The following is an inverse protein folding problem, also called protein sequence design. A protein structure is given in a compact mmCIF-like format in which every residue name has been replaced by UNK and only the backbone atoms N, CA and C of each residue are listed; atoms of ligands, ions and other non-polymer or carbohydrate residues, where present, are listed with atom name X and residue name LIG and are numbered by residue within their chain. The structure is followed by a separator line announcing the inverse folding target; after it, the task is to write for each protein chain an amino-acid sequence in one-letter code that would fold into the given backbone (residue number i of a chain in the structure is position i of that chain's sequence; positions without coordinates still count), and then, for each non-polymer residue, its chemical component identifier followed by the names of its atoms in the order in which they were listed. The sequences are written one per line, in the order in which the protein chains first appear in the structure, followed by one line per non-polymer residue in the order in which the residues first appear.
data_IF_360461022761
#
_entry.id   IF_360461022761
#
_cell.length_a   1.000
_cell.length_b   1.000
_cell.length_c   1.000
_cell.angle_alpha   90.00
_cell.angle_beta   90.00
_cell.angle_gamma   90.00
#
_symmetry.space_group_name_H-M   'P 1'
#
loop_
_entity.id
_entity.type
_entity.pdbx_description
1 polymer ?
#
# COMPACT_ATOMS: atom_id res chain seq x y z
N UNK A 1 26.49 -7.27 26.47
CA UNK A 1 25.05 -7.43 25.99
C UNK A 1 24.68 -6.10 26.77
N UNK A 2 23.03 -5.23 26.07
CA UNK A 2 22.63 -4.46 26.26
C UNK A 2 22.11 -4.45 27.64
N UNK A 3 21.92 -3.53 28.38
CA UNK A 3 20.86 -3.56 29.55
C UNK A 3 19.19 -3.44 29.19
N UNK A 4 18.83 -3.68 30.10
CA UNK A 4 17.33 -4.02 30.24
C UNK A 4 16.27 -2.24 29.87
N UNK A 5 17.27 -1.04 30.01
CA UNK A 5 16.93 0.13 29.68
C UNK A 5 16.86 0.08 28.09
N UNK A 6 18.11 0.08 27.32
CA UNK A 6 18.52 0.57 25.88
C UNK A 6 18.03 -0.87 25.50
N UNK A 7 17.66 -1.80 25.68
CA UNK A 7 16.65 -2.94 25.39
C UNK A 7 15.40 -1.87 24.84
N UNK A 8 14.44 -1.35 25.97
CA UNK A 8 13.37 -0.62 25.98
C UNK A 8 13.15 0.61 24.88
N UNK A 9 14.55 1.59 25.15
CA UNK A 9 14.86 2.49 24.15
C UNK A 9 14.86 1.88 22.47
N UNK A 10 15.42 1.18 22.45
CA UNK A 10 15.12 0.33 21.07
C UNK A 10 14.19 -0.01 20.53
N UNK A 11 12.92 -0.59 21.42
CA UNK A 11 11.85 -1.06 21.00
C UNK A 11 10.72 0.41 20.70
N UNK A 12 11.02 1.30 21.35
CA UNK A 12 10.07 2.50 21.56
C UNK A 12 10.77 2.93 20.58
N UNK A 13 11.74 3.19 20.26
CA UNK A 13 12.23 3.99 18.71
C UNK A 13 11.80 3.14 17.68
N UNK A 14 12.04 1.58 17.81
CA UNK A 14 11.57 0.57 16.62
C UNK A 14 9.81 1.00 16.44
N UNK A 15 9.16 1.26 17.26
CA UNK A 15 7.64 1.55 17.31
C UNK A 15 7.64 2.68 16.95
N UNK A 16 8.47 3.84 17.20
CA UNK A 16 8.09 4.81 16.41
C UNK A 16 8.28 5.12 15.21
N UNK A 17 9.51 5.05 15.27
CA UNK A 17 9.74 4.07 13.45
C UNK A 17 8.71 3.70 12.50
N UNK A 18 8.43 2.59 12.86
CA UNK A 18 7.33 1.39 12.03
C UNK A 18 6.22 2.64 11.35
N UNK A 19 5.62 3.52 12.46
CA UNK A 19 4.80 4.29 12.43
C UNK A 19 5.00 5.37 11.50
N UNK A 20 6.21 6.04 11.67
CA UNK A 20 6.60 6.92 10.51
C UNK A 20 6.49 5.92 9.23
N UNK A 21 7.31 5.08 9.44
CA UNK A 21 7.28 4.39 7.54
C UNK A 21 6.43 3.90 7.08
N UNK A 22 5.05 4.27 7.53
CA UNK A 22 3.48 3.89 6.97
C UNK A 22 3.33 4.94 6.21
N UNK A 23 4.29 5.93 6.04
CA UNK A 23 4.02 7.24 5.09
C UNK A 23 4.89 7.63 4.52
N UNK A 24 6.48 7.12 4.95
CA UNK A 24 7.62 7.69 4.24
C UNK A 24 7.30 7.18 2.87
N UNK A 25 8.00 8.06 1.84
CA UNK A 25 8.80 7.66 0.75
C UNK A 25 9.59 6.04 0.48
N UNK A 26 9.29 5.79 -0.58
CA UNK A 26 10.36 4.03 -0.22
C UNK A 26 11.90 4.38 -0.23
N UNK A 27 12.63 5.31 -1.03
CA UNK A 27 13.97 5.96 -0.63
C UNK A 27 13.68 6.18 0.72
N UNK A 28 13.48 7.28 1.16
CA UNK A 28 13.17 7.53 2.86
C UNK A 28 13.41 6.19 3.69
N UNK A 29 12.43 5.22 3.22
CA UNK A 29 12.64 3.92 4.13
C UNK A 29 13.57 3.33 4.33
N UNK A 30 13.92 3.43 2.74
CA UNK A 30 15.57 2.48 2.38
C UNK A 30 16.64 3.20 3.64
N UNK A 31 16.92 4.92 3.65
CA UNK A 31 17.37 5.34 4.40
C UNK A 31 17.73 4.82 5.33
N UNK A 32 16.39 5.35 6.75
CA UNK A 32 15.89 5.47 7.76
C UNK A 32 16.60 3.76 8.19
N UNK A 33 16.03 2.52 7.68
CA UNK A 33 16.23 1.23 7.87
C UNK A 33 17.84 1.06 7.77
N UNK A 34 18.63 1.83 7.12
CA UNK A 34 20.25 1.24 7.40
C UNK A 34 20.65 2.49 8.47
N UNK A 35 19.92 3.55 8.84
CA UNK A 35 20.57 4.48 9.92
C UNK A 35 20.11 3.11 11.65
N UNK A 36 18.90 2.54 11.40
CA UNK A 36 19.09 1.66 12.52
C UNK A 36 20.07 0.86 13.35
N UNK A 37 20.32 0.74 14.40
CA UNK A 37 20.99 -0.36 14.61
C UNK A 37 20.50 -1.50 14.61
N UNK A 38 21.59 -2.57 14.87
CA UNK A 38 21.00 -3.75 14.81
C UNK A 38 19.75 -4.20 15.64
N UNK A 39 19.80 -4.20 16.87
CA UNK A 39 18.97 -4.13 18.03
C UNK A 39 17.63 -3.52 17.48
N UNK A 40 17.37 -2.56 17.50
CA UNK A 40 16.42 -1.64 17.19
C UNK A 40 15.80 -2.00 15.90
N UNK A 41 16.56 -2.35 14.81
CA UNK A 41 16.35 -2.60 13.33
C UNK A 41 15.81 -4.95 13.40
N UNK A 42 16.03 -5.01 14.36
CA UNK A 42 15.73 -6.46 15.39
C UNK A 42 14.29 -6.06 15.37
N UNK A 43 13.83 -4.99 16.30
CA UNK A 43 12.69 -5.14 17.00
C UNK A 43 11.85 -4.17 15.79
N UNK A 44 12.30 -3.40 14.79
CA UNK A 44 11.62 -3.24 13.48
C UNK A 44 11.00 -4.04 12.56
N UNK A 45 11.90 -5.30 12.55
CA UNK A 45 11.58 -6.26 11.55
C UNK A 45 10.37 -7.26 12.59
N UNK A 46 10.47 -7.20 13.47
CA UNK A 46 9.19 -8.06 14.51
C UNK A 46 7.76 -6.96 14.99
N UNK A 47 8.06 -5.90 14.32
CA UNK A 47 6.46 -4.94 15.19
C UNK A 47 5.40 -5.34 13.87
N UNK A 48 4.45 -5.60 14.68
CA UNK A 48 3.35 -6.27 13.97
C UNK A 48 2.71 -5.60 12.96
N UNK A 49 2.85 -4.02 12.71
CA UNK A 49 2.17 -3.67 11.58
C UNK A 49 3.13 -3.08 10.56
N UNK A 50 4.27 -3.29 10.37
CA UNK A 50 4.96 -3.47 9.39
C UNK A 50 4.42 -2.99 8.15
N UNK A 51 4.69 -1.78 6.79
CA UNK A 51 3.20 -1.74 5.80
C UNK A 51 4.26 -2.76 4.87
N UNK A 52 3.52 -3.23 4.19
CA UNK A 52 3.37 -4.12 3.14
C UNK A 52 5.03 -3.66 2.58
N UNK A 53 5.03 -2.51 2.27
CA UNK A 53 6.01 -1.30 0.94
C UNK A 53 7.55 -2.11 2.14
N UNK A 54 7.62 -1.28 3.18
CA UNK A 54 8.90 -1.71 3.99
C UNK A 54 8.90 -2.96 4.32
N UNK A 55 8.21 -3.94 4.20
CA UNK A 55 8.37 -5.46 4.49
C UNK A 55 9.24 -5.44 2.84
N UNK A 56 8.69 -5.31 1.92
CA UNK A 56 9.32 -5.57 0.44
C UNK A 56 10.59 -4.94 0.61
N UNK A 57 10.94 -3.35 1.13
CA UNK A 57 11.94 -2.76 0.77
C UNK A 57 13.08 -3.73 1.81
N UNK A 58 13.16 -3.99 3.24
CA UNK A 58 13.42 -4.61 3.85
C UNK A 58 13.95 -5.86 3.50
N UNK A 59 13.48 -6.92 2.91
CA UNK A 59 13.75 -7.97 2.30
C UNK A 59 14.63 -8.02 0.50
N UNK A 60 14.57 -6.72 0.52
CA UNK A 60 15.01 -6.33 -0.93
C UNK A 60 16.44 -6.10 -0.42
N UNK A 61 16.56 -5.04 0.47
CA UNK A 61 18.00 -4.20 0.43
C UNK A 61 18.25 -4.72 2.21
N UNK A 62 17.73 -5.36 2.81
CA UNK A 62 18.14 -5.79 4.40
C UNK A 62 19.38 -7.13 4.33
N UNK A 63 20.01 -7.14 5.52
CA UNK A 63 20.95 -8.33 6.03
C UNK A 63 20.07 -9.73 5.75
N UNK A 64 20.97 -11.13 5.50
CA UNK A 64 20.19 -11.95 5.75
C UNK A 64 19.83 -12.16 7.38
N UNK A 65 20.05 -11.34 8.18
CA UNK A 65 19.46 -11.66 9.48
C UNK A 65 17.85 -11.34 9.26
N UNK A 66 17.92 -9.80 9.00
CA UNK A 66 16.55 -8.96 8.85
C UNK A 66 15.46 -10.16 8.08
N UNK A 67 15.83 -10.39 6.83
CA UNK A 67 14.97 -11.86 6.16
C UNK A 67 14.76 -12.54 7.60
N UNK A 68 15.25 -13.12 8.20
CA UNK A 68 14.85 -13.86 9.14
C UNK A 68 14.01 -13.73 10.20
N UNK A 69 13.99 -12.73 10.71
CA UNK A 69 13.67 -11.66 11.82
C UNK A 69 11.91 -11.78 11.12
N UNK A 70 12.28 -10.93 9.72
CA UNK A 70 10.90 -11.13 8.86
C UNK A 70 10.45 -12.47 9.00
N UNK A 71 10.88 -13.19 8.58
CA UNK A 71 10.45 -14.68 8.41
C UNK A 71 9.61 -15.34 9.47
N UNK A 72 10.37 -15.23 10.77
CA UNK A 72 9.74 -15.13 11.95
C UNK A 72 8.30 -14.73 12.84
N UNK A 73 8.02 -13.38 11.99
CA UNK A 73 7.25 -12.52 12.27
C UNK A 73 5.78 -13.07 12.07
N UNK A 74 4.69 -13.23 13.28
CA UNK A 74 3.34 -13.82 12.46
C UNK A 74 2.18 -12.83 11.92
N UNK A 75 2.49 -11.42 12.09
CA UNK A 75 1.70 -10.58 11.90
C UNK A 75 1.86 -9.91 10.89
N UNK A 76 3.47 -9.60 10.03
CA UNK A 76 3.12 -9.27 8.63
C UNK A 76 2.21 -9.52 8.09
N UNK A 77 1.11 -8.49 7.13
CA UNK A 77 -0.48 -8.57 6.56
C UNK A 77 0.14 -9.61 5.76
N UNK A 78 -0.83 -10.50 5.23
CA UNK A 78 -1.12 -10.53 3.93
C UNK A 78 -0.91 -11.91 3.07
N UNK A 79 0.09 -12.66 3.78
CA UNK A 79 1.25 -13.80 3.67
C UNK A 79 0.84 -14.36 2.17
N UNK A 80 1.83 -14.76 1.72
CA UNK A 80 3.67 -15.04 1.79
C UNK A 80 4.49 -13.53 1.91
N UNK A 81 5.49 -13.55 2.97
CA UNK A 81 6.75 -12.93 3.18
C UNK A 81 6.68 -13.39 4.63
N UNK A 82 8.38 -13.94 4.78
CA UNK A 82 9.25 -15.47 4.68
C UNK A 82 8.98 -16.65 5.29
N UNK A 83 9.17 -17.39 4.18
CA UNK A 83 8.80 -18.67 4.70
C UNK A 83 8.01 -19.19 3.82
N UNK A 84 7.19 -18.23 2.64
CA UNK A 84 6.71 -18.82 1.80
C UNK A 84 6.23 -20.40 2.11
N UNK A 85 4.86 -20.54 1.61
CA UNK A 85 4.30 -21.88 0.88
C UNK A 85 3.66 -20.72 -0.75
N UNK A 86 4.86 -21.24 -1.37
CA UNK A 86 4.78 -20.48 -3.00
C UNK A 86 3.58 -21.00 -3.42
N UNK A 87 3.76 -20.90 -5.18
CA UNK A 87 2.76 -22.01 -5.52
C UNK A 87 2.52 -23.54 -5.10
N UNK A 88 3.20 -23.97 -4.17
CA UNK A 88 3.27 -24.74 -3.07
C UNK A 88 1.75 -24.49 -1.92
N UNK A 89 1.12 -23.42 -1.51
CA UNK A 89 -0.48 -23.54 -0.93
C UNK A 89 -0.90 -23.74 -1.94
N UNK A 90 -1.33 -23.03 -3.58
CA UNK A 90 -2.05 -23.47 -4.38
C UNK A 90 -1.88 -24.68 -5.14
N UNK A 91 -0.55 -25.49 -5.55
CA UNK A 91 -0.05 -26.44 -5.66
C UNK A 91 -0.20 -27.90 -4.27
N UNK A 92 -0.78 -27.68 -2.91
CA UNK A 92 -1.35 -28.53 -2.33
C UNK A 92 -3.01 -29.27 -2.42
N UNK A 93 -3.48 -27.97 -3.91
CA UNK A 93 -4.73 -28.80 -4.00
C UNK A 93 -4.18 -29.72 -5.33
N UNK A 94 -4.17 -30.39 -5.43
CA UNK A 94 -4.43 -31.63 -6.43
C UNK A 94 -4.68 -30.72 -7.71
N UNK A 95 -4.10 -31.12 -8.56
CA UNK A 95 -4.69 -30.33 -10.39
C UNK A 95 -5.85 -31.09 -10.90
N UNK A 96 -6.54 -30.43 -10.96
CA UNK A 96 -7.60 -30.94 -11.45
C UNK A 96 -7.66 -32.39 -12.46
N UNK A 97 -7.42 -33.32 -12.24
CA UNK A 97 -7.56 -34.80 -13.09
C UNK A 97 -7.47 -34.12 -14.29
N UNK A 98 -8.64 -33.68 -14.81
CA UNK A 98 -8.89 -33.41 -16.55
C UNK A 98 -7.87 -32.46 -16.92
N UNK A 99 -7.14 -31.88 -16.41
CA UNK A 99 -6.86 -30.57 -17.10
C UNK A 99 -5.52 -31.36 -17.65
N UNK A 100 -4.23 -32.15 -17.63
CA UNK A 100 -3.61 -33.26 -18.52
C UNK A 100 -4.07 -33.49 -19.40
N UNK A 101 -5.44 -34.81 -19.88
CA UNK A 101 -5.77 -34.63 -20.67
C UNK A 101 -6.18 -33.70 -21.29
N UNK A 102 -7.17 -32.90 -20.91
CA UNK A 102 -7.57 -31.79 -22.10
C UNK A 102 -5.96 -30.45 -22.52
N UNK A 103 -4.86 -30.54 -21.97
CA UNK A 103 -3.81 -29.93 -22.41
C UNK A 103 -3.35 -31.25 -23.30
N UNK A 104 -3.27 -32.26 -23.24
CA UNK A 104 -2.77 -33.26 -24.20
C UNK A 104 -3.80 -32.99 -25.78
N UNK A 105 -4.64 -33.16 -25.40
CA UNK A 105 -5.47 -33.34 -26.46
C UNK A 105 -5.16 -31.42 -27.29
N UNK A 106 -5.14 -30.92 -26.63
CA UNK A 106 -5.09 -29.28 -27.35
C UNK A 106 -3.76 -29.39 -28.20
N UNK A 107 -2.56 -29.81 -27.27
CA UNK A 107 -1.38 -29.84 -27.89
C UNK A 107 -1.09 -30.77 -28.94
N UNK A 108 -1.86 -31.94 -29.03
CA UNK A 108 -1.61 -33.11 -29.57
C UNK A 108 -0.17 -33.81 -29.26
N UNK A 109 0.06 -34.02 -28.05
CA UNK A 109 1.63 -34.31 -27.74
C UNK A 109 1.39 -34.27 -25.13
N UNK A 110 2.29 -34.88 -24.87
CA UNK A 110 2.40 -35.00 -23.77
C UNK A 110 3.37 -33.73 -23.32
N UNK A 111 2.09 -32.86 -22.85
CA UNK A 111 3.38 -31.60 -21.72
C UNK A 111 3.91 -32.10 -20.95
N UNK A 112 4.42 -33.32 -20.42
CA UNK A 112 5.06 -33.96 -19.24
C UNK A 112 6.16 -34.00 -19.98
N UNK A 113 6.18 -35.11 -20.83
CA UNK A 113 7.11 -35.29 -21.74
C UNK A 113 8.10 -34.91 -22.20
N UNK A 114 8.12 -33.64 -22.85
CA UNK A 114 8.27 -32.72 -23.68
C UNK A 114 8.27 -31.02 -23.34
N UNK A 115 9.22 -30.20 -22.67
CA UNK A 115 8.88 -28.48 -22.81
C UNK A 115 8.18 -28.37 -23.15
N UNK A 116 6.92 -27.58 -22.79
CA UNK A 116 6.30 -26.37 -23.63
C UNK A 116 7.35 -25.00 -23.96
N UNK A 117 6.82 -24.83 -25.84
CA UNK A 117 8.03 -23.81 -25.99
C UNK A 117 7.21 -22.45 -25.85
N UNK A 118 7.66 -21.41 -25.58
CA UNK A 118 7.53 -20.11 -25.36
C UNK A 118 5.92 -19.94 -25.70
N UNK A 119 5.79 -19.98 -27.33
CA UNK A 119 4.38 -19.89 -27.99
C UNK A 119 3.50 -20.87 -27.27
N UNK A 120 3.77 -22.25 -26.87
CA UNK A 120 2.65 -22.82 -26.68
C UNK A 120 2.31 -21.87 -25.25
N UNK A 121 3.29 -22.19 -24.33
CA UNK A 121 2.76 -21.24 -22.99
C UNK A 121 1.97 -20.19 -23.07
N UNK A 122 2.36 -19.17 -23.90
CA UNK A 122 1.94 -17.99 -24.01
C UNK A 122 0.07 -18.15 -24.57
N UNK A 123 0.10 -19.30 -25.16
CA UNK A 123 -1.26 -19.41 -26.13
C UNK A 123 -1.95 -20.06 -24.91
N UNK A 124 -1.62 -21.41 -23.81
CA UNK A 124 -2.28 -21.74 -23.24
C UNK A 124 -2.60 -20.57 -21.77
N UNK A 125 -1.71 -20.03 -21.47
CA UNK A 125 -2.14 -18.62 -20.49
C UNK A 125 -3.07 -17.87 -21.37
N UNK A 126 -3.08 -17.63 -22.10
CA UNK A 126 -4.02 -16.53 -22.69
C UNK A 126 -5.76 -17.53 -23.00
N UNK A 127 -5.47 -18.63 -22.86
CA UNK A 127 -6.62 -18.82 -23.13
C UNK A 127 -7.49 -19.45 -21.81
N UNK A 128 -6.50 -19.90 -20.71
CA UNK A 128 -6.69 -20.55 -19.31
C UNK A 128 -6.65 -19.43 -18.01
N UNK A 129 -6.22 -18.48 -18.67
CA UNK A 129 -6.23 -17.64 -17.47
C UNK A 129 -7.35 -16.69 -17.34
N UNK A 130 -8.45 -16.74 -17.71
CA UNK A 130 -9.58 -15.31 -17.73
C UNK A 130 -10.02 -15.09 -16.26
N UNK A 131 -10.25 -15.90 -15.55
CA UNK A 131 -10.97 -16.12 -14.27
C UNK A 131 -9.24 -16.04 -13.04
N UNK A 132 -9.05 -17.16 -12.71
CA UNK A 132 -8.39 -17.11 -11.67
C UNK A 132 -6.75 -17.80 -11.86
N UNK A 133 -5.82 -17.68 -11.30
CA UNK A 133 -4.30 -18.12 -11.25
C UNK A 133 -4.70 -19.78 -11.28
N UNK A 134 -5.43 -20.50 -10.80
CA UNK A 134 -5.21 -21.93 -10.65
C UNK A 134 -4.56 -22.41 -12.18
N UNK A 135 -5.61 -22.68 -13.22
CA UNK A 135 -5.39 -23.49 -14.13
C UNK A 135 -3.85 -22.89 -14.81
N UNK A 136 -3.75 -21.32 -14.98
CA UNK A 136 -2.12 -21.01 -15.36
C UNK A 136 -1.04 -21.64 -14.44
N UNK A 137 -1.20 -21.46 -13.10
CA UNK A 137 -0.29 -21.80 -12.38
C UNK A 137 -0.11 -23.49 -12.23
N UNK A 138 -1.01 -24.19 -12.94
CA UNK A 138 -0.77 -25.59 -13.02
C UNK A 138 -0.26 -25.79 -14.56
N UNK A 139 -0.47 -24.98 -15.64
CA UNK A 139 0.62 -25.26 -16.66
C UNK A 139 2.14 -24.32 -16.37
N UNK A 140 2.15 -23.50 -15.64
CA UNK A 140 3.47 -23.14 -15.11
C UNK A 140 4.58 -24.02 -14.58
N UNK A 141 3.59 -25.17 -13.98
CA UNK A 141 4.13 -26.04 -13.12
C UNK A 141 5.12 -27.49 -14.14
N UNK A 142 4.59 -26.86 -15.56
CA UNK A 142 5.23 -27.92 -16.35
C UNK A 142 6.36 -27.89 -16.70
N UNK A 143 7.38 -28.50 -17.41
CA UNK A 143 8.61 -28.07 -17.60
C UNK A 143 8.28 -26.80 -19.31
N UNK A 144 8.97 -25.96 -19.27
CA UNK A 144 8.72 -25.25 -20.33
C UNK A 144 10.27 -23.88 -20.32
N UNK A 145 9.93 -23.74 -21.52
CA UNK A 145 11.11 -22.52 -21.80
C UNK A 145 10.70 -21.55 -21.93
N UNK A 146 10.61 -20.44 -20.71
CA UNK A 146 10.28 -19.38 -20.97
C UNK A 146 11.16 -18.58 -20.75
N UNK A 147 11.35 -17.24 -21.54
CA UNK A 147 12.66 -16.18 -21.55
C UNK A 147 11.86 -14.78 -21.14
N UNK A 148 12.01 -14.38 -19.92
CA UNK A 148 11.28 -13.14 -19.39
C UNK A 148 10.59 -11.90 -20.13
N UNK A 149 11.92 -11.80 -21.06
CA UNK A 149 11.83 -10.78 -22.40
C UNK A 149 11.08 -10.74 -23.10
N UNK A 150 11.03 -12.41 -23.92
CA UNK A 150 9.91 -12.88 -25.03
C UNK A 150 8.54 -12.51 -24.15
N UNK A 151 7.77 -13.28 -23.36
CA UNK A 151 6.87 -13.22 -22.43
C UNK A 151 6.25 -11.41 -22.35
N UNK A 152 7.33 -10.43 -21.73
CA UNK A 152 6.89 -9.53 -21.87
C UNK A 152 6.54 -8.75 -23.33
N UNK A 153 7.54 -8.84 -24.25
CA UNK A 153 7.16 -8.34 -25.49
C UNK A 153 5.94 -9.02 -26.15
N UNK A 154 4.86 -10.45 -25.82
CA UNK A 154 4.15 -10.97 -26.36
C UNK A 154 2.62 -11.02 -25.45
N UNK A 155 3.03 -9.95 -24.15
CA UNK A 155 2.45 -9.49 -23.51
C UNK A 155 2.02 -7.82 -23.97
N UNK A 156 3.24 -7.29 -24.32
CA UNK A 156 3.22 -6.24 -25.11
C UNK A 156 2.19 -5.43 -26.13
N UNK A 157 2.16 -6.82 -26.93
CA UNK A 157 1.23 -7.11 -28.34
C UNK A 157 0.16 -7.13 -28.15
N UNK A 158 -0.46 -8.18 -27.27
CA UNK A 158 -1.63 -8.83 -26.56
C UNK A 158 -1.39 -9.31 -25.15
N UNK A 159 -2.12 -8.24 -24.40
CA UNK A 159 -2.16 -8.78 -23.30
C UNK A 159 -2.63 -9.73 -22.55
N UNK A 160 -1.89 -10.45 -21.53
CA UNK A 160 -2.45 -11.67 -21.16
C UNK A 160 -3.38 -11.32 -19.58
N UNK A 161 -4.25 -12.54 -19.57
CA UNK A 161 -5.87 -12.23 -19.07
C UNK A 161 -5.35 -12.00 -17.01
N UNK A 162 -5.61 -11.52 -16.79
CA UNK A 162 -5.46 -11.37 -15.41
C UNK A 162 -5.36 -12.31 -14.46
N UNK A 163 -5.96 -13.29 -14.45
CA UNK A 163 -5.61 -14.77 -14.01
C UNK A 163 -4.19 -15.33 -14.34
N UNK A 164 -3.72 -15.21 -15.78
CA UNK A 164 -1.92 -15.43 -16.16
C UNK A 164 -1.37 -14.72 -15.30
N UNK A 165 -1.46 -13.63 -15.26
CA UNK A 165 -0.79 -12.26 -14.61
C UNK A 165 -0.83 -12.54 -13.24
N UNK A 166 -1.50 -12.87 -12.96
CA UNK A 166 -1.44 -13.37 -11.14
C UNK A 166 -0.78 -15.08 -11.15
N UNK A 167 -0.95 -15.46 -11.71
CA UNK A 167 -0.05 -17.13 -11.56
C UNK A 167 1.34 -16.40 -11.90
N UNK A 168 1.73 -15.84 -13.13
CA UNK A 168 3.20 -15.26 -13.05
C UNK A 168 3.99 -14.74 -12.01
N UNK A 169 3.08 -14.17 -11.61
CA UNK A 169 3.85 -13.14 -10.10
C UNK A 169 3.86 -14.16 -9.06
N UNK A 170 2.98 -14.97 -9.13
CA UNK A 170 2.78 -15.89 -7.83
C UNK A 170 4.03 -16.83 -8.45
N UNK A 171 4.02 -17.48 -9.36
CA UNK A 171 5.06 -19.35 -9.86
C UNK A 171 6.86 -18.59 -10.21
N UNK A 172 6.95 -17.47 -10.21
CA UNK A 172 8.53 -17.09 -10.97
C UNK A 172 9.50 -16.25 -9.90
N UNK A 173 10.20 -15.94 -9.95
CA UNK A 173 11.38 -15.26 -9.58
C UNK A 173 11.67 -14.37 -10.65
N UNK A 174 10.45 -13.96 -10.93
CA UNK A 174 10.62 -13.30 -12.17
C UNK A 174 11.49 -11.17 -11.38
N UNK A 175 12.46 -10.93 -12.85
CA UNK A 175 13.01 -9.42 -12.68
C UNK A 175 11.93 -8.42 -12.67
N UNK A 176 12.44 -7.79 -11.45
CA UNK A 176 11.69 -6.67 -11.32
C UNK A 176 10.55 -5.67 -12.79
N UNK A 177 11.33 -5.73 -13.40
CA UNK A 177 11.17 -4.87 -14.84
C UNK A 177 10.04 -5.84 -15.66
N UNK A 178 10.31 -6.97 -15.30
CA UNK A 178 8.95 -8.25 -16.16
C UNK A 178 8.07 -8.31 -14.97
N UNK A 179 7.82 -7.85 -14.10
CA UNK A 179 7.12 -7.69 -13.05
C UNK A 179 6.03 -6.49 -13.29
N UNK A 180 6.63 -5.10 -13.32
CA UNK A 180 6.04 -4.13 -13.39
C UNK A 180 5.18 -3.88 -15.42
N UNK A 181 6.46 -4.64 -16.16
CA UNK A 181 5.59 -4.35 -17.30
C UNK A 181 4.30 -5.39 -17.66
N UNK A 182 4.39 -6.80 -17.24
CA UNK A 182 2.84 -7.12 -16.72
C UNK A 182 2.01 -6.41 -15.74
N UNK A 183 2.03 -5.30 -15.28
CA UNK A 183 1.61 -4.67 -15.14
C UNK A 183 0.84 -3.17 -15.95
N UNK A 184 1.79 -3.27 -16.74
CA UNK A 184 1.70 -1.82 -17.79
C UNK A 184 1.10 -1.96 -19.03
N UNK A 185 -0.19 -2.90 -18.84
CA UNK A 185 -0.81 -3.52 -20.13
C UNK A 185 -1.78 -2.14 -20.70
N UNK A 186 -1.30 -1.18 -21.68
CA UNK A 186 -2.00 -0.15 -22.13
C UNK A 186 -3.21 -0.35 -23.07
N UNK A 187 -3.45 -1.25 -23.85
CA UNK A 187 -4.38 -2.01 -24.50
C UNK A 187 -4.99 -3.31 -24.16
N UNK A 188 -5.41 -3.31 -22.88
CA UNK A 188 -6.28 -4.58 -22.03
C UNK A 188 -7.91 -4.24 -22.77
N UNK A 189 -8.35 -5.46 -22.62
CA UNK A 189 -9.50 -5.17 -23.18
C UNK A 189 -10.27 -4.98 -21.59
N UNK A 190 -11.95 -4.18 -22.01
CA UNK A 190 -12.91 -3.73 -20.51
C UNK A 190 -12.46 -4.61 -19.64
N UNK A 191 -12.62 -4.12 -18.29
CA UNK A 191 -12.06 -4.63 -17.07
C UNK A 191 -12.62 -5.57 -16.55
N UNK A 192 -12.28 -6.72 -16.64
CA UNK A 192 -13.11 -7.88 -15.90
C UNK A 192 -13.19 -7.77 -14.13
N UNK A 193 -14.04 -8.00 -13.88
CA UNK A 193 -14.28 -8.19 -12.44
C UNK A 193 -12.88 -8.31 -11.33
N UNK A 194 -12.06 -8.92 -12.23
CA UNK A 194 -10.70 -9.46 -10.92
C UNK A 194 -9.50 -8.63 -11.82
N UNK A 195 -9.54 -7.95 -12.33
CA UNK A 195 -8.21 -6.81 -12.89
C UNK A 195 -7.36 -6.32 -11.87
N UNK A 196 -8.17 -6.11 -10.66
CA UNK A 196 -6.73 -5.46 -9.50
C UNK A 196 -6.10 -6.77 -9.19
N UNK A 197 -6.12 -7.88 -9.27
CA UNK A 197 -5.91 -8.66 -8.33
C UNK A 197 -4.13 -9.40 -8.59
N UNK A 198 -3.48 -8.93 -10.03
CA UNK A 198 -1.98 -8.78 -9.99
C UNK A 198 -1.50 -7.41 -8.97
N UNK A 199 -1.83 -6.52 -9.31
CA UNK A 199 -1.49 -5.54 -8.60
C UNK A 199 -1.39 -6.15 -7.03
N UNK A 200 -2.25 -6.43 -6.38
CA UNK A 200 -2.89 -6.77 -5.34
C UNK A 200 -1.77 -7.92 -4.58
N UNK A 201 -1.59 -8.63 -5.32
CA UNK A 201 -0.64 -10.01 -5.60
C UNK A 201 0.93 -9.43 -5.39
N UNK A 202 0.94 -8.37 -6.28
CA UNK A 202 2.38 -8.37 -6.61
C UNK A 202 3.02 -7.64 -5.35
N UNK A 203 2.00 -6.69 -4.54
CA UNK A 203 2.29 -6.07 -3.20
C UNK A 203 2.55 -7.46 -2.24
N UNK A 204 1.85 -8.00 -2.01
CA UNK A 204 1.88 -9.44 -1.04
C UNK A 204 2.67 -10.07 -1.02
N UNK A 205 3.73 -10.50 -2.60
CA UNK A 205 4.23 -11.64 -2.67
C UNK A 205 5.83 -10.32 -2.39
N UNK A 206 5.75 -9.69 -2.33
CA UNK A 206 6.78 -8.09 -2.28
C UNK A 206 7.46 -8.59 -3.45
N UNK A 207 7.19 -8.20 -4.74
CA UNK A 207 7.45 -7.91 -5.64
C UNK A 207 7.75 -6.73 -6.13
N UNK A 208 6.45 -5.95 -5.81
CA UNK A 208 6.75 -4.72 -6.20
C UNK A 208 5.80 -3.46 -4.84
N UNK A 209 6.67 -2.93 -4.27
CA UNK A 209 6.03 -1.61 -3.58
C UNK A 209 4.69 -0.92 -3.80
N UNK A 210 3.96 -0.27 -3.06
CA UNK A 210 3.19 0.71 -3.87
C UNK A 210 3.68 1.70 -4.45
N UNK A 211 4.45 2.49 -4.74
CA UNK A 211 4.55 3.49 -5.10
C UNK A 211 5.27 2.59 -6.70
N UNK A 212 6.28 1.45 -6.89
CA UNK A 212 6.60 0.93 -8.04
C UNK A 212 4.92 0.99 -8.43
N UNK A 213 4.16 -0.38 -8.04
CA UNK A 213 2.98 -0.03 -8.59
C UNK A 213 2.14 1.37 -9.53
N UNK A 214 2.48 2.03 -8.54
CA UNK A 214 1.46 3.56 -9.26
C UNK A 214 2.36 4.55 -9.86
N UNK A 215 3.92 4.20 -10.31
CA UNK A 215 4.77 4.58 -11.33
C UNK A 215 4.55 3.96 -12.36
N UNK A 216 3.85 2.62 -12.56
CA UNK A 216 4.46 1.22 -13.75
C UNK A 216 2.96 0.95 -13.74
N UNK A 217 1.73 0.48 -13.27
CA UNK A 217 0.84 0.11 -13.73
C UNK A 217 -0.42 1.18 -14.91
N UNK A 218 -0.66 0.94 -15.71
CA UNK A 218 -1.33 1.03 -16.89
C UNK A 218 -2.37 0.56 -17.49
N UNK A 219 -3.62 1.56 -17.77
CA UNK A 219 -3.60 2.39 -18.02
C UNK A 219 -4.23 3.13 -16.48
N UNK A 220 -3.61 4.94 -16.16
CA UNK A 220 -3.78 5.51 -15.12
C UNK A 220 -5.03 5.46 -14.14
N UNK A 221 -6.13 5.46 -14.93
CA UNK A 221 -7.50 5.03 -14.06
C UNK A 221 -7.36 3.87 -13.28
N UNK A 222 -6.85 2.56 -13.71
CA UNK A 222 -6.09 1.52 -12.75
C UNK A 222 -5.44 1.94 -11.53
N UNK A 223 -4.65 2.66 -11.47
CA UNK A 223 -3.77 3.62 -10.13
C UNK A 223 -5.19 4.15 -9.57
N UNK A 224 -6.09 4.78 -10.13
CA UNK A 224 -6.82 5.46 -9.22
C UNK A 224 -8.06 4.99 -8.29
N UNK A 225 -8.39 3.89 -9.35
CA UNK A 225 -9.42 2.66 -8.82
C UNK A 225 -8.51 1.79 -8.14
N UNK A 226 -7.32 1.44 -7.85
CA UNK A 226 -6.62 0.92 -6.92
C UNK A 226 -6.47 1.62 -5.72
N UNK A 227 -6.12 3.16 -5.64
CA UNK A 227 -6.40 3.62 -4.22
C UNK A 227 -7.72 3.68 -3.47
N UNK A 228 -9.23 3.17 -4.16
CA UNK A 228 -10.25 2.85 -3.59
C UNK A 228 -10.96 1.99 -3.92
N UNK A 229 -10.97 0.61 -3.75
CA UNK A 229 -11.39 -0.58 -4.42
C UNK A 229 -12.54 -1.02 -3.66
N UNK A 230 -13.75 -1.03 -4.06
CA UNK A 230 -14.80 -0.82 -3.41
C UNK A 230 -14.31 -2.37 -2.58
N UNK A 231 -15.39 -2.72 -1.71
CA UNK A 231 -15.39 -3.68 -1.29
C UNK A 231 -16.65 -4.54 -1.65
N UNK A 232 -15.94 -5.71 -2.51
CA UNK A 232 -15.94 -6.98 -3.26
C UNK A 232 -15.91 -8.10 -2.37
N UNK A 233 -16.34 -9.64 -2.73
CA UNK A 233 -15.89 -10.97 -2.08
C UNK A 233 -14.71 -11.14 -2.66
N UNK A 234 -13.72 -10.73 -3.24
CA UNK A 234 -12.79 -10.87 -4.01
C UNK A 234 -10.94 -10.92 -3.33
N UNK A 235 -10.49 -11.27 -3.78
CA UNK A 235 -8.65 -10.80 -3.51
C UNK A 235 -8.84 -9.31 -2.84
N UNK A 236 -8.61 -8.25 -2.21
CA UNK A 236 -8.71 -7.28 -1.97
C UNK A 236 -7.23 -6.85 -1.01
N UNK A 237 -7.54 -5.33 -0.60
CA UNK A 237 -6.52 -5.20 -0.17
C UNK A 237 -6.71 -5.23 1.27
N UNK A 238 -5.95 -4.91 2.41
CA UNK A 238 -6.44 -4.78 3.96
C UNK A 238 -6.45 -3.90 3.98
N UNK A 239 -7.03 -3.11 5.31
CA UNK A 239 -7.36 -2.02 5.46
C UNK A 239 -6.07 -1.27 5.71
N UNK A 240 -4.38 -1.53 5.93
CA UNK A 240 -3.31 -1.30 6.21
C UNK A 240 -2.86 -1.02 4.37
N UNK A 241 -3.28 -1.89 4.23
CA UNK A 241 -2.58 -1.77 2.17
C UNK A 241 -3.51 -0.90 1.66
N UNK A 242 -4.52 -0.73 1.87
CA UNK A 242 -5.69 0.34 1.30
C UNK A 242 -5.14 1.83 1.68
N UNK A 243 -4.54 2.03 3.20
CA UNK A 243 -4.01 3.20 3.51
C UNK A 243 -2.63 3.32 2.87
N UNK A 244 -1.53 2.38 2.48
CA UNK A 244 -0.40 2.71 1.88
C UNK A 244 -0.62 2.89 0.33
N UNK A 245 -1.37 2.20 -0.25
CA UNK A 245 -2.29 1.89 -1.60
C UNK A 245 -2.93 3.87 -1.90
N UNK A 246 -3.32 4.40 -0.46
CA UNK A 246 -3.84 5.87 -0.82
C UNK A 246 -2.80 6.30 -0.59
N UNK A 247 -1.81 6.49 0.04
CA UNK A 247 -0.81 7.47 0.60
C UNK A 247 0.41 7.60 -1.29
N UNK A 248 0.40 6.13 -1.72
CA UNK A 248 1.51 6.36 -2.57
C UNK A 248 0.35 7.07 -4.22
N UNK A 249 -0.79 7.19 -3.91
CA UNK A 249 -1.68 7.64 -5.00
C UNK A 249 -1.68 9.08 -4.80
N UNK A 250 -1.89 9.34 -3.52
CA UNK A 250 -2.17 10.61 -3.03
C UNK A 250 -0.90 11.10 -3.63
N UNK A 251 0.79 11.05 -3.42
CA UNK A 251 1.80 11.12 -3.41
C UNK A 251 2.13 11.62 -5.03
N UNK A 252 1.37 10.53 -5.88
CA UNK A 252 1.80 11.11 -7.40
C UNK A 252 0.81 12.23 -7.97
N UNK A 253 -0.16 12.25 -6.78
CA UNK A 253 -1.12 13.53 -7.01
C UNK A 253 -1.20 14.99 -6.32
N UNK A 254 -0.14 14.86 -5.73
CA UNK A 254 0.83 16.04 -4.86
C UNK A 254 0.93 17.04 -6.14
N UNK A 255 1.63 17.18 -7.07
CA UNK A 255 1.54 18.09 -8.21
C UNK A 255 -0.07 18.79 -8.61
N UNK A 256 -1.08 18.31 -8.53
CA UNK A 256 -2.51 19.02 -8.47
C UNK A 256 -2.90 20.00 -7.50
N UNK A 257 -2.38 19.95 -6.25
CA UNK A 257 -2.67 20.91 -5.41
C UNK A 257 -3.82 20.70 -4.92
N UNK A 258 -4.52 21.57 -4.53
CA UNK A 258 -6.00 21.86 -3.88
C UNK A 258 -6.75 22.63 -4.98
N UNK A 259 -6.22 22.84 -6.40
CA UNK A 259 -6.97 23.50 -7.91
C UNK A 259 -7.88 22.29 -7.97
N UNK A 260 -9.34 22.48 -7.65
CA UNK A 260 -10.33 21.99 -8.68
C UNK A 260 -10.48 21.65 -9.84
N UNK A 261 -10.14 22.60 -10.52
CA UNK A 261 -9.82 22.78 -11.80
C UNK A 261 -8.78 21.45 -12.68
N UNK A 262 -7.80 21.32 -11.73
CA UNK A 262 -6.36 20.36 -12.31
C UNK A 262 -7.55 18.95 -11.72
N UNK A 263 -7.85 19.12 -10.72
CA UNK A 263 -8.82 17.67 -10.41
C UNK A 263 -10.21 17.25 -11.38
N UNK A 264 -10.37 18.54 -11.93
CA UNK A 264 -11.39 18.00 -13.25
C UNK A 264 -10.88 17.52 -14.41
N UNK A 265 -9.60 17.98 -14.68
CA UNK A 265 -8.69 17.37 -15.75
C UNK A 265 -8.36 16.22 -15.16
N UNK A 266 -8.46 15.99 -14.39
CA UNK A 266 -7.68 14.43 -14.06
C UNK A 266 -8.78 13.02 -14.80
N UNK A 267 -9.98 13.92 -13.75
CA UNK A 267 -11.33 12.82 -14.18
C UNK A 267 -11.97 12.82 -15.96
N UNK A 268 -11.55 14.37 -16.47
CA UNK A 268 -11.85 14.19 -17.96
C UNK A 268 -10.69 12.77 -18.92
N UNK A 269 -9.42 13.12 -17.92
CA UNK A 269 -8.24 12.39 -19.12
C UNK A 269 -7.79 10.88 -18.27
N UNK A 270 -8.17 10.48 -17.14
CA UNK A 270 -7.85 9.74 -16.73
C UNK A 270 -8.12 7.82 -17.47
N UNK A 271 -9.69 8.26 -17.85
CA UNK A 271 -10.26 6.78 -18.59
C UNK A 271 -9.40 6.57 -20.06
N UNK A 272 -8.84 7.64 -20.44
CA UNK A 272 -8.49 6.82 -22.00
C UNK A 272 -6.64 7.37 -21.98
N UNK A 273 -6.18 7.89 -20.77
CA UNK A 273 -4.70 8.08 -20.83
C UNK A 273 -4.14 6.77 -20.63
N UNK A 274 -3.18 6.19 -21.59
CA UNK A 274 -2.70 5.38 -22.06
C UNK A 274 -1.62 4.51 -20.61
N UNK A 275 -0.68 5.77 -20.50
CA UNK A 275 0.65 5.98 -19.43
C UNK A 275 -0.34 5.46 -17.83
N UNK A 276 0.89 5.30 -16.96
CA UNK A 276 1.30 5.48 -15.48
C UNK A 276 0.40 6.90 -15.33
N UNK A 277 0.09 7.01 -13.90
CA UNK A 277 -0.99 8.01 -13.61
C UNK A 277 0.27 9.17 -13.16
N UNK A 278 1.57 9.23 -12.76
CA UNK A 278 2.32 10.08 -12.69
C UNK A 278 2.67 10.79 -14.21
N UNK A 279 3.01 10.51 -15.61
CA UNK A 279 2.67 10.53 -16.29
C UNK A 279 1.40 11.52 -17.14
N UNK A 280 0.40 11.00 -16.83
CA UNK A 280 -0.80 11.57 -16.61
C UNK A 280 -0.75 13.25 -15.81
N UNK A 281 -0.41 13.22 -14.66
CA UNK A 281 -0.36 14.13 -13.97
C UNK A 281 0.76 15.20 -14.20
N UNK A 282 1.67 14.74 -15.02
CA UNK A 282 2.77 15.93 -15.57
C UNK A 282 1.93 16.37 -16.44
N UNK A 283 1.36 16.08 -17.22
CA UNK A 283 0.76 16.28 -18.34
C UNK A 283 -0.75 17.07 -18.43
N UNK A 284 -1.14 17.14 -17.78
CA UNK A 284 -2.34 17.81 -16.86
C UNK A 284 -1.63 19.14 -16.23
N UNK A 285 -0.32 18.84 -15.10
CA UNK A 285 0.24 20.47 -14.77
C UNK A 285 0.68 21.24 -15.90
N UNK A 286 1.19 20.35 -16.76
CA UNK A 286 2.22 20.87 -17.85
C UNK A 286 1.16 21.51 -18.78
N UNK A 287 -0.19 21.28 -18.92
CA UNK A 287 -1.13 21.95 -19.82
C UNK A 287 -0.97 21.16 -21.13
N UNK A 288 -0.08 20.08 -21.41
CA UNK A 288 0.14 19.21 -22.47
C UNK A 288 -0.37 18.34 -22.96
N UNK A 289 -1.78 18.09 -22.57
CA UNK A 289 -2.30 17.19 -22.69
C UNK A 289 -3.49 16.94 -23.90
N UNK A 290 -3.78 16.47 -25.22
CA UNK A 290 -4.64 16.81 -26.32
C UNK A 290 -6.14 17.01 -25.26
N UNK A 291 -6.69 17.93 -25.96
CA UNK A 291 -8.06 17.67 -25.63
C UNK A 291 -8.99 16.58 -25.70
N UNK A 292 -9.75 16.42 -24.82
CA UNK A 292 -10.61 14.99 -24.77
C UNK A 292 -11.32 14.68 -25.90
N UNK A 293 -10.85 13.54 -26.20
CA UNK A 293 -12.21 12.35 -27.35
C UNK A 293 -13.44 12.49 -26.95
N UNK A 294 -13.89 13.73 -27.44
CA UNK A 294 -15.65 13.48 -26.88
C UNK A 294 -15.87 13.59 -25.74
N UNK A 295 -17.37 13.94 -24.86
CA UNK A 295 -17.69 13.47 -23.60
C UNK A 295 -18.32 12.19 -23.90
N UNK A 296 -17.37 11.81 -23.24
CA UNK A 296 -18.03 10.34 -22.07
C UNK A 296 -18.36 10.44 -21.23
N UNK A 297 -19.35 10.15 -20.57
CA UNK A 297 -19.24 10.17 -19.08
C UNK A 297 -18.81 9.71 -18.41
N UNK A 298 -18.35 10.51 -17.23
CA UNK A 298 -17.36 9.83 -16.18
C UNK A 298 -17.99 8.86 -15.71
N UNK A 299 -16.84 7.65 -15.86
CA UNK A 299 -16.81 6.36 -15.13
C UNK A 299 -17.46 6.47 -13.42
N UNK A 300 -18.36 6.12 -12.92
CA UNK A 300 -19.08 6.80 -11.80
C UNK A 300 -18.43 5.91 -10.68
N UNK A 301 -17.27 5.02 -10.57
CA UNK A 301 -16.69 4.36 -9.99
C UNK A 301 -15.19 4.96 -9.89
N UNK A 302 -14.76 5.31 -10.63
CA UNK A 302 -13.47 6.50 -11.06
C UNK A 302 -13.68 7.90 -10.61
N UNK A 303 -15.21 8.55 -10.80
CA UNK A 303 -15.37 9.82 -9.87
C UNK A 303 -15.52 9.45 -8.39
N UNK A 304 -16.03 8.21 -8.19
CA UNK A 304 -15.91 7.71 -6.40
C UNK A 304 -14.54 7.94 -5.83
N UNK A 305 -14.02 7.02 -6.45
CA UNK A 305 -12.23 7.32 -6.03
C UNK A 305 -11.64 8.40 -6.06
N UNK A 306 -11.79 9.42 -6.96
CA UNK A 306 -11.17 10.54 -7.50
C UNK A 306 -11.95 11.76 -6.15
N UNK A 307 -13.16 11.59 -5.75
CA UNK A 307 -13.50 11.98 -4.79
C UNK A 307 -13.21 11.30 -3.29
N UNK A 308 -12.85 10.60 -3.44
CA UNK A 308 -12.57 9.81 -2.10
C UNK A 308 -10.43 10.36 -1.63
N UNK A 309 -10.21 10.71 -2.62
CA UNK A 309 -8.42 11.33 -2.75
C UNK A 309 -8.48 12.99 -2.87
N UNK A 310 -9.47 13.52 -3.73
CA UNK A 310 -9.69 15.01 -3.52
C UNK A 310 -9.67 15.11 -1.96
N UNK A 311 -8.60 16.61 -1.73
CA UNK A 311 -9.10 16.95 -0.13
C UNK A 311 -9.77 17.45 -0.10
N UNK A 312 -10.39 16.82 1.05
CA UNK A 312 -12.29 17.33 1.64
C UNK A 312 -11.99 18.08 3.09
N UNK A 313 -12.77 19.35 3.00
CA UNK A 313 -13.25 18.97 4.91
C UNK A 313 -14.23 18.55 4.85
N UNK A 314 -14.49 17.28 5.29
CA UNK A 314 -15.33 16.66 6.39
C UNK A 314 -15.99 17.82 7.56
N UNK A 315 -16.86 18.68 7.15
CA UNK A 315 -17.31 19.11 8.36
C UNK A 315 -17.81 18.51 9.26
N UNK A 316 -17.33 18.18 10.64
CA UNK A 316 -18.28 17.43 11.83
C UNK A 316 -18.95 18.36 12.51
N UNK A 317 -19.91 17.63 13.23
CA UNK A 317 -20.75 18.24 13.36
C UNK A 317 -21.19 18.24 15.40
N UNK A 318 -21.47 19.09 15.43
CA UNK A 318 -21.86 19.67 16.86
C UNK A 318 -20.94 20.99 17.12
N UNK A 319 -21.28 21.69 17.85
CA UNK A 319 -20.84 23.34 19.00
C UNK A 319 -19.73 23.00 20.31
N UNK A 320 -20.06 23.12 20.98
CA UNK A 320 -20.10 22.88 22.18
C UNK A 320 -18.90 21.43 22.54
N UNK A 321 -20.18 20.50 21.64
CA UNK A 321 -19.48 18.67 22.62
C UNK A 321 -18.48 18.52 21.83
N UNK A 322 -18.46 19.12 20.29
CA UNK A 322 -17.13 18.85 19.70
C UNK A 322 -15.93 19.31 20.21
N UNK A 323 -15.95 20.81 20.72
CA UNK A 323 -15.13 21.64 21.46
C UNK A 323 -14.46 20.71 22.23
N UNK A 324 -15.23 20.32 23.14
CA UNK A 324 -14.87 19.24 24.39
C UNK A 324 -14.33 18.39 23.87
N UNK A 325 -14.76 17.42 22.86
CA UNK A 325 -13.94 16.62 22.18
C UNK A 325 -12.86 16.70 21.81
N UNK A 326 -12.33 18.32 21.39
CA UNK A 326 -11.22 18.19 20.56
C UNK A 326 -10.21 18.70 21.96
N UNK A 327 -10.63 18.93 22.61
CA UNK A 327 -9.83 19.27 23.53
C UNK A 327 -9.16 18.01 24.76
N UNK A 328 -10.36 17.12 24.72
CA UNK A 328 -9.95 15.84 25.41
C UNK A 328 -9.30 14.97 24.76
N UNK A 329 -8.77 15.06 23.46
CA UNK A 329 -8.03 14.44 22.95
C UNK A 329 -6.34 15.00 23.41
N UNK A 330 -6.53 16.44 23.87
CA UNK A 330 -4.98 16.86 24.79
C UNK A 330 -4.93 16.29 25.75
N UNK A 331 -5.88 15.43 26.48
CA UNK A 331 -5.84 15.20 27.91
C UNK A 331 -5.50 13.39 28.35
N UNK A 332 -4.93 12.82 28.35
CA UNK A 332 -4.64 11.23 28.50
C UNK A 332 -5.70 10.86 29.49
N UNK A 333 -6.48 10.06 29.28
CA UNK A 333 -7.42 9.48 30.49
C UNK A 333 -6.50 8.74 31.38
N UNK A 334 -7.37 7.82 32.10
CA UNK A 334 -6.62 7.45 33.58
C UNK A 334 -6.32 6.14 33.26
N UNK A 335 -6.77 5.46 31.75
CA UNK A 335 -6.17 4.23 31.31
C UNK A 335 -6.32 4.69 29.49
N UNK A 336 -5.76 3.40 29.22
CA UNK A 336 -5.77 3.38 27.60
C UNK A 336 -7.18 2.93 27.04
N UNK A 337 -7.99 2.15 27.52
CA UNK A 337 -8.96 1.41 27.40
C UNK A 337 -10.26 2.33 27.39
N UNK A 338 -10.40 3.16 28.25
CA UNK A 338 -10.89 4.77 28.38
C UNK A 338 -10.62 6.11 27.62
N UNK A 339 -9.78 6.05 26.82
CA UNK A 339 -9.13 6.96 26.10
C UNK A 339 -9.64 6.59 24.39
N UNK A 340 -9.89 5.23 24.52
CA UNK A 340 -10.11 4.19 22.90
C UNK A 340 -11.42 3.99 23.40
N UNK A 341 -12.38 4.05 24.00
CA UNK A 341 -13.49 4.00 24.29
C UNK A 341 -14.27 5.47 24.37
N UNK A 342 -13.83 6.44 24.58
CA UNK A 342 -14.17 8.05 24.61
C UNK A 342 -13.80 8.36 22.88
N UNK A 343 -12.53 7.86 22.18
CA UNK A 343 -12.46 8.44 21.24
C UNK A 343 -13.50 7.70 20.18
N UNK A 344 -13.77 6.50 20.42
CA UNK A 344 -14.84 5.78 19.59
C UNK A 344 -16.22 6.37 19.60
N UNK A 345 -16.76 6.74 20.97
CA UNK A 345 -18.14 7.38 21.12
C UNK A 345 -18.03 8.44 20.43
N UNK A 346 -17.22 9.66 20.34
CA UNK A 346 -16.50 10.46 19.47
C UNK A 346 -16.58 10.51 17.92
N UNK A 347 -16.36 9.30 17.36
CA UNK A 347 -16.46 9.23 16.35
C UNK A 347 -17.64 8.40 15.46
N UNK A 348 -18.33 7.76 16.21
CA UNK A 348 -19.80 7.29 16.08
C UNK A 348 -20.96 8.18 15.72
N UNK A 349 -20.35 9.30 16.81
CA UNK A 349 -21.16 10.21 17.01
C UNK A 349 -21.09 11.62 15.78
N UNK A 350 -20.06 11.60 15.43
CA UNK A 350 -19.95 12.22 14.24
C UNK A 350 -18.91 13.44 14.73
N UNK A 351 -18.66 13.63 16.25
CA UNK A 351 -18.20 14.75 17.21
C UNK A 351 -16.49 14.78 16.66
N UNK A 352 -15.54 13.67 16.27
CA UNK A 352 -14.27 13.80 15.68
C UNK A 352 -14.00 13.14 14.75
N UNK A 353 -13.26 13.45 14.03
CA UNK A 353 -12.33 12.40 12.92
C UNK A 353 -11.22 11.84 13.07
N UNK A 354 -10.93 10.95 12.16
CA UNK A 354 -9.37 10.69 11.96
C UNK A 354 -8.37 11.90 12.08
N UNK A 355 -8.99 12.71 11.15
CA UNK A 355 -8.02 14.07 11.31
C UNK A 355 -7.68 15.03 12.43
N UNK A 356 -8.66 14.92 13.00
CA UNK A 356 -8.55 15.80 14.73
C UNK A 356 -8.00 14.85 15.09
N UNK A 357 -8.00 13.57 15.33
CA UNK A 357 -6.95 12.89 16.38
C UNK A 357 -5.97 12.87 15.84
N UNK A 358 -5.25 12.60 14.37
CA UNK A 358 -3.77 13.09 13.87
C UNK A 358 -3.27 14.64 14.31
N UNK A 359 -4.29 15.61 14.54
CA UNK A 359 -3.60 17.18 14.65
C UNK A 359 -3.71 17.36 16.37
N UNK A 360 -4.61 16.48 17.04
CA UNK A 360 -4.85 17.32 18.99
C UNK A 360 -4.49 15.82 19.60
N UNK A 361 -4.19 14.57 19.33
CA UNK A 361 -4.01 13.81 20.38
C UNK A 361 -2.42 13.59 20.63
N UNK A 362 -2.21 13.48 22.03
CA UNK A 362 -1.43 13.70 23.26
C UNK A 362 -0.83 12.54 23.56
N UNK A 363 0.51 12.21 23.74
CA UNK A 363 1.61 12.63 22.76
C UNK A 363 1.21 11.89 21.34
N UNK A 364 2.47 12.89 20.70
CA UNK A 364 2.33 12.43 19.31
C UNK A 364 2.60 10.95 18.45
N UNK A 365 2.98 10.58 19.24
CA UNK A 365 3.37 8.88 18.89
C UNK A 365 2.10 8.20 18.95
N UNK A 366 0.83 8.45 19.90
CA UNK A 366 -0.69 8.09 20.37
C UNK A 366 -1.24 8.72 19.02
N UNK A 367 -0.93 9.56 18.58
CA UNK A 367 -1.81 9.81 17.06
C UNK A 367 -1.79 9.01 16.23
N UNK A 368 -0.37 8.71 15.97
CA UNK A 368 0.28 7.69 15.16
C UNK A 368 -0.03 6.37 14.97
N UNK A 369 -0.89 5.94 16.05
CA UNK A 369 -0.72 4.29 16.57
C UNK A 369 -2.10 4.00 17.28
N UNK A 370 -2.84 3.76 15.85
CA UNK A 370 -4.32 3.33 15.78
C UNK A 370 -4.70 2.82 17.01
N UNK A 371 -4.28 1.52 17.15
CA UNK A 371 -4.60 0.95 18.65
C UNK A 371 -4.42 1.49 19.69
N UNK A 372 -3.96 2.76 20.34
CA UNK A 372 -4.34 3.63 20.95
C UNK A 372 -5.37 4.50 20.97
N UNK A 373 -6.36 4.58 20.02
CA UNK A 373 -7.74 4.76 19.84
C UNK A 373 -8.34 4.46 18.91
N UNK A 374 -8.16 3.20 18.41
CA UNK A 374 -9.61 2.62 18.28
C UNK A 374 -8.95 0.92 18.61
N UNK A 375 -7.92 0.55 19.23
CA UNK A 375 -7.54 -0.91 19.82
C UNK A 375 -8.82 -1.36 20.54
N UNK A 376 -8.28 -2.56 20.59
CA UNK A 376 -9.51 -3.73 20.95
C UNK A 376 -9.48 -3.79 22.22
N UNK A 377 -11.19 -3.05 22.94
CA UNK A 377 -11.16 -3.06 24.33
C UNK A 377 -12.90 -4.21 24.80
N UNK A 378 -13.46 -3.99 23.61
CA UNK A 378 -14.56 -4.60 24.21
C UNK A 378 -15.20 -5.64 22.79
N UNK A 379 -14.40 -5.87 21.81
CA UNK A 379 -14.89 -5.87 20.47
C UNK A 379 -15.71 -5.05 20.18
N UNK A 380 -16.30 -4.27 18.37
CA UNK A 380 -14.93 -4.50 17.59
C UNK A 380 -13.75 -3.32 17.26
N UNK A 381 -12.85 -3.33 16.90
CA UNK A 381 -11.20 -2.67 16.95
C UNK A 381 -11.39 -1.81 15.29
N UNK A 382 -10.30 -1.04 15.28
CA UNK A 382 -10.20 -0.55 14.35
C UNK A 382 -10.35 -0.73 12.61
N UNK A 383 -11.03 -1.41 12.36
CA UNK A 383 -11.67 -2.46 11.43
C UNK A 383 -12.85 -2.06 11.26
N UNK A 384 -14.14 -2.04 12.23
CA UNK A 384 -15.13 -0.76 12.06
C UNK A 384 -15.00 0.27 11.82
N UNK A 385 -14.27 1.14 11.87
CA UNK A 385 -13.82 2.55 11.51
C UNK A 385 -13.14 2.83 10.00
N UNK A 386 -12.60 2.12 9.21
CA UNK A 386 -12.03 2.00 8.25
C UNK A 386 -11.95 3.33 7.65
N UNK A 387 -13.07 4.70 7.73
CA UNK A 387 -13.18 5.56 7.32
C UNK A 387 -12.19 6.51 8.09
N UNK A 388 -12.27 6.42 9.49
CA UNK A 388 -11.03 7.17 9.94
C UNK A 388 -10.03 6.98 10.30
N UNK A 389 -9.40 5.40 9.98
CA UNK A 389 -8.21 5.11 9.50
C UNK A 389 -7.71 5.20 7.78
N UNK A 390 -8.36 5.66 7.25
CA UNK A 390 -8.10 5.95 5.89
C UNK A 390 -7.79 7.69 5.97
N UNK A 391 -8.43 8.09 6.27
CA UNK A 391 -8.41 10.36 7.38
C UNK A 391 -7.29 10.10 7.85
N UNK A 392 -7.18 9.69 8.74
CA UNK A 392 -5.95 9.65 9.52
C UNK A 392 -4.33 9.80 9.11
N UNK A 393 -4.39 8.23 8.50
CA UNK A 393 -3.57 8.07 7.75
C UNK A 393 -3.24 9.32 6.38
N UNK A 394 -3.75 9.63 5.64
CA UNK A 394 -4.44 10.63 4.58
C UNK A 394 -3.56 12.11 5.20
N UNK A 395 -4.41 12.72 6.58
CA UNK A 395 -3.69 13.57 7.12
C UNK A 395 -2.11 13.68 8.00
N UNK A 396 -2.30 12.07 8.30
CA UNK A 396 -0.22 12.40 8.50
C UNK A 396 0.61 12.59 7.60
N UNK A 397 0.42 11.69 6.57
CA UNK A 397 0.61 11.67 5.56
C UNK A 397 0.67 12.83 4.84
N UNK A 398 0.03 13.68 4.92
CA UNK A 398 0.13 15.50 4.45
C UNK A 398 0.57 16.70 5.04
N UNK A 399 0.62 16.55 6.70
CA UNK A 399 1.88 16.92 7.47
C UNK A 399 3.15 16.84 7.32
N UNK A 400 3.28 15.42 7.25
CA UNK A 400 4.73 14.63 7.11
C UNK A 400 5.44 15.16 5.85
N UNK A 401 4.58 15.14 4.61
CA UNK A 401 5.06 15.55 3.19
C UNK A 401 5.00 17.32 3.73
N UNK A 402 4.00 17.80 4.45
CA UNK A 402 4.49 19.37 4.04
C UNK A 402 5.90 19.90 5.13
N UNK A 403 5.86 19.40 6.14
CA UNK A 403 6.94 19.57 7.00
C UNK A 403 8.48 18.96 6.63
N UNK A 404 8.44 17.40 6.35
CA UNK A 404 9.35 17.00 6.14
C UNK A 404 10.34 16.48 4.72
N UNK A 405 8.78 16.81 3.77
CA UNK A 405 9.25 16.48 2.25
C UNK A 405 9.56 15.18 2.27
N UNK A 406 10.96 15.29 1.22
CA UNK A 406 11.71 13.69 0.85
C UNK A 406 13.18 13.90 1.73
N UNK A 407 12.92 14.55 2.72
CA UNK A 407 14.63 14.95 3.10
C UNK A 407 14.66 13.55 4.16
N UNK A 408 15.39 12.74 4.06
CA UNK A 408 15.42 11.18 5.35
C UNK A 408 16.59 11.97 6.25
N UNK A 409 16.81 13.11 6.94
CA UNK A 409 17.51 13.61 7.97
C UNK A 409 16.41 14.20 8.86
N UNK A 410 15.19 14.85 8.07
CA UNK A 410 14.36 15.62 9.10
C UNK A 410 13.38 14.65 9.21
N UNK A 411 13.11 13.00 8.33
CA UNK A 411 12.86 11.94 8.95
C UNK A 411 13.16 11.25 9.80
N UNK A 412 14.46 11.28 10.06
CA UNK A 412 15.60 10.72 10.96
C UNK A 412 15.62 11.70 12.64
N UNK A 413 15.09 12.57 12.43
CA UNK A 413 15.45 13.53 13.26
C UNK A 413 13.66 13.43 13.92
N UNK A 414 13.20 13.93 13.07
CA UNK A 414 11.63 13.01 14.06
C UNK A 414 11.31 11.83 14.48
N UNK A 415 12.06 10.53 13.85
CA UNK A 415 11.85 9.01 14.66
C UNK A 415 12.70 9.51 15.63
N UNK A 416 13.22 10.38 15.87
CA UNK A 416 14.14 9.87 17.15
C UNK A 416 13.53 10.73 18.55
N UNK A 417 12.75 12.35 18.13
CA UNK A 417 12.02 12.96 19.07
C UNK A 417 11.25 12.11 19.26
N UNK A 418 10.31 11.61 18.67
CA UNK A 418 8.53 10.98 18.67
C UNK A 418 8.63 10.14 20.09
N UNK A 419 9.21 9.44 20.13
CA UNK A 419 9.11 8.79 21.43
C UNK A 419 9.19 9.41 22.29
N UNK A 420 9.82 10.51 23.28
CA UNK A 420 9.43 11.14 23.98
C UNK A 420 9.27 12.84 24.24
N UNK A 421 8.73 13.00 23.14
CA UNK A 421 7.73 14.00 22.61
C UNK A 421 6.33 14.17 23.14
N UNK A 422 5.89 15.31 24.18
CA UNK A 422 4.56 15.34 24.82
C UNK A 422 3.71 15.58 24.20
N UNK A 423 4.33 16.51 23.27
CA UNK A 423 3.58 17.12 22.50
C UNK A 423 2.50 16.66 21.07
N UNK A 424 1.58 17.27 20.16
CA UNK A 424 1.27 16.88 19.01
C UNK A 424 2.00 17.01 18.11
N UNK A 425 1.24 15.88 17.28
CA UNK A 425 2.08 15.51 15.27
C UNK A 425 2.59 17.03 15.23
N UNK A 426 1.58 17.86 14.63
CA UNK A 426 1.77 19.40 14.18
C UNK A 426 3.19 20.05 15.47
N UNK A 427 3.20 19.96 16.25
CA UNK A 427 3.97 20.97 17.19
C UNK A 427 5.41 19.89 16.97
N UNK A 428 5.72 18.88 16.57
CA UNK A 428 7.06 18.29 16.92
C UNK A 428 6.96 18.40 15.39
N UNK A 429 6.37 18.25 14.58
CA UNK A 429 6.96 18.79 13.17
C UNK A 429 7.44 20.15 12.55
N UNK A 430 6.97 21.06 13.41
CA UNK A 430 6.93 22.77 13.08
C UNK A 430 8.70 22.59 14.61
N UNK A 431 8.57 22.01 15.41
CA UNK A 431 10.07 21.77 16.19
C UNK A 431 11.25 20.93 15.57
N UNK A 432 11.20 20.46 14.60
CA UNK A 432 11.77 19.64 14.13
C UNK A 432 12.30 20.16 12.65
N UNK A 433 11.96 21.01 12.08
CA UNK A 433 11.95 21.71 10.76
C UNK A 433 12.56 23.06 11.15
N UNK A 434 11.74 24.02 12.04
CA UNK A 434 12.52 25.17 12.36
C UNK A 434 13.65 25.34 13.30
N UNK A 435 14.08 23.87 13.89
CA UNK A 435 15.27 24.23 14.59
C UNK A 435 15.43 24.61 15.68
N UNK A 436 14.13 24.23 16.18
CA UNK A 436 13.83 24.55 17.69
C UNK A 436 14.76 24.49 18.81
N UNK A 437 15.80 25.28 19.75
CA UNK A 437 16.28 25.77 20.80
C UNK A 437 15.42 26.31 21.23
N UNK A 438 14.47 25.97 22.00
CA UNK A 438 14.09 26.72 22.72
C UNK A 438 14.39 26.23 24.13
N UNK A 439 14.97 27.09 25.25
CA UNK A 439 15.39 26.37 26.23
C UNK A 439 14.00 26.24 27.24
N UNK A 440 13.66 25.44 27.73
CA UNK A 440 12.23 25.08 28.42
C UNK A 440 12.81 24.35 29.20
N UNK A 441 13.34 24.63 30.07
CA UNK A 441 13.48 24.12 31.45
C UNK A 441 13.73 25.45 32.63
N UNK A 442 12.87 25.49 33.48
CA UNK A 442 13.88 26.23 34.83
C UNK A 442 14.18 24.78 35.88
#
# INVERSE_FOLDING_TARGET
MPTAEQDRTSRRLAWCVAHLLRHAPDHVVVDMTRRLDRQTLKYLCRDEWLAASTVTLLLRHGAAADRGYIARNPRVVGRPLPGLPGPARYARRRTPPELLPLLRAELGRDPEAEPLTAAELIALLRRHGRRRPRVPLDILALPHEADPGSLLAEHARLPLPAGSVEALLLAADLPRETACGLLAAAAAPADGRSWHRPAVRAVRMGRLTHEELVAHVAPARRTLLLGHLPARRSLRWTLPEQAGMQTAVMRALRPLGDDPRLWAELLRHAPAHPGPLPALVAGIVDGSLPGPDGAREPDPELARAVRHLAPTAAEPSGDVERELALASLAVPMESVEEDIRWVRDCLDRGLLTGVDVIRHKLPACWALDEDHWLGEVDHPDRHDHPGAVLAAHAEAYRLLTLALGEDPEAWWRTARTLPDFAGTLPHLLLRVTEGGSVSGRP
#
